data_IF_866767251947
#
_entry.id   IF_866767251947
#
_cell.length_a   1.000
_cell.length_b   1.000
_cell.length_c   1.000
_cell.angle_alpha   90.00
_cell.angle_beta   90.00
_cell.angle_gamma   90.00
#
_symmetry.space_group_name_H-M   'P 1'
#
loop_
_entity.id
_entity.type
_entity.pdbx_description
1 polymer ?
#
# COMPACT_ATOMS: atom_id res chain seq x y z
N UNK A 1 8.04 0.35 -3.83
CA UNK A 1 8.09 1.25 -4.14
C UNK A 1 6.38 1.77 -4.28
N UNK A 2 5.70 1.55 -2.77
CA UNK A 2 4.30 1.60 -2.90
C UNK A 2 3.73 2.88 -2.90
N UNK A 3 4.19 4.20 -3.32
CA UNK A 3 3.47 5.10 -3.63
C UNK A 3 2.14 5.31 -4.77
N UNK A 4 2.29 4.72 -5.73
CA UNK A 4 3.54 3.64 -6.39
C UNK A 4 4.37 4.32 -7.12
N UNK A 5 5.81 4.35 -7.31
CA UNK A 5 6.48 4.77 -8.30
C UNK A 5 6.28 4.46 -9.75
N UNK A 6 6.17 4.91 -10.23
CA UNK A 6 6.02 5.06 -12.11
C UNK A 6 7.10 5.82 -12.64
N UNK A 7 8.25 5.68 -12.70
CA UNK A 7 9.58 5.97 -13.84
C UNK A 7 9.09 6.99 -14.83
N UNK A 8 8.00 6.67 -15.37
CA UNK A 8 7.37 7.38 -16.96
C UNK A 8 6.03 8.36 -16.54
N UNK A 9 5.68 8.22 -15.01
CA UNK A 9 4.21 8.63 -15.15
C UNK A 9 4.48 9.81 -14.49
N UNK A 10 3.32 10.74 -14.01
CA UNK A 10 2.93 12.55 -13.69
C UNK A 10 3.94 12.40 -12.58
N UNK A 11 4.56 13.26 -12.06
CA UNK A 11 4.80 12.99 -10.67
C UNK A 11 6.29 11.83 -10.17
N UNK A 12 6.66 11.22 -11.24
CA UNK A 12 7.04 9.67 -10.58
C UNK A 12 5.57 8.89 -9.91
N UNK A 13 4.26 8.71 -10.44
CA UNK A 13 3.37 7.92 -9.80
C UNK A 13 2.18 8.08 -11.07
N UNK A 14 1.35 7.43 -10.14
CA UNK A 14 0.15 7.10 -11.32
C UNK A 14 -0.51 8.49 -11.41
N UNK A 15 -1.11 8.51 -13.14
CA UNK A 15 -1.62 9.44 -13.74
C UNK A 15 -3.36 9.16 -12.63
N UNK A 16 -3.63 10.19 -12.49
CA UNK A 16 -5.22 11.22 -11.30
C UNK A 16 -6.16 10.29 -12.23
N UNK A 17 -6.49 9.94 -13.16
CA UNK A 17 -7.65 9.29 -13.83
C UNK A 17 -7.33 7.93 -14.30
N UNK A 18 -6.72 7.29 -13.78
CA UNK A 18 -6.03 5.59 -13.77
C UNK A 18 -7.47 5.50 -12.25
N UNK A 19 -8.46 4.49 -13.34
CA UNK A 19 -9.42 3.76 -12.57
C UNK A 19 -8.99 2.41 -11.34
N UNK A 20 -9.43 2.55 -10.21
CA UNK A 20 -9.49 1.37 -8.94
C UNK A 20 -10.26 0.42 -9.27
N UNK A 21 -10.54 -0.55 -8.25
CA UNK A 21 -11.43 -1.38 -7.96
C UNK A 21 -12.42 -1.22 -7.22
N UNK A 22 -13.87 -0.68 -8.10
CA UNK A 22 -15.22 -0.38 -7.59
C UNK A 22 -15.51 1.35 -7.96
N UNK A 23 -14.48 1.77 -9.35
CA UNK A 23 -14.77 3.10 -9.91
C UNK A 23 -13.98 4.20 -9.48
N UNK A 24 -13.27 3.76 -8.51
CA UNK A 24 -12.75 5.04 -8.07
C UNK A 24 -11.41 5.46 -8.81
N UNK A 25 -10.90 7.24 -9.03
CA UNK A 25 -10.15 7.80 -9.80
C UNK A 25 -9.18 7.73 -8.77
N UNK A 26 -8.00 7.35 -9.36
CA UNK A 26 -6.59 7.47 -8.49
C UNK A 26 -6.58 8.83 -7.74
N UNK A 27 -6.96 9.75 -8.50
CA UNK A 27 -6.56 11.42 -7.41
C UNK A 27 -7.86 11.08 -6.36
N UNK A 28 -8.64 9.85 -5.89
CA UNK A 28 -9.49 10.00 -4.56
C UNK A 28 -9.27 9.15 -3.44
N UNK A 29 -7.66 8.23 -4.29
CA UNK A 29 -7.54 7.28 -3.47
C UNK A 29 -6.08 6.63 -3.42
N UNK A 30 -5.21 7.82 -3.51
CA UNK A 30 -3.86 7.59 -3.83
C UNK A 30 -2.88 7.39 -3.00
N UNK A 31 -2.96 7.98 -1.76
CA UNK A 31 -2.59 8.24 -0.71
C UNK A 31 -2.82 6.87 0.24
N UNK A 32 -4.04 6.32 -0.07
CA UNK A 32 -4.44 4.89 0.46
C UNK A 32 -3.88 3.71 0.09
N UNK A 33 -3.03 3.70 -1.34
CA UNK A 33 -2.68 2.81 -2.08
C UNK A 33 -0.91 2.02 -1.39
N UNK A 34 -0.41 2.65 -0.83
CA UNK A 34 0.39 2.29 0.11
C UNK A 34 0.51 1.51 1.11
N UNK A 35 -1.18 1.95 1.93
CA UNK A 35 -1.31 1.32 2.74
C UNK A 35 -2.19 0.11 2.71
N UNK A 36 -2.69 -0.14 1.79
CA UNK A 36 -3.53 -1.20 1.14
C UNK A 36 -2.34 -2.29 0.32
N UNK A 37 -1.06 -2.13 0.19
CA UNK A 37 0.01 -2.72 -0.61
C UNK A 37 0.15 -3.62 0.79
N UNK A 38 0.84 -2.65 2.01
CA UNK A 38 1.56 -3.15 3.25
C UNK A 38 0.34 -4.06 3.84
N UNK A 39 -0.85 -3.64 4.65
CA UNK A 39 -2.09 -4.41 4.97
C UNK A 39 -1.87 -5.78 4.06
N UNK A 40 -2.26 -5.83 2.66
CA UNK A 40 -2.28 -7.20 2.12
C UNK A 40 -0.88 -7.61 2.39
N UNK A 41 0.22 -7.51 2.20
CA UNK A 41 1.48 -8.03 2.68
C UNK A 41 1.35 -8.78 4.27
N UNK A 42 1.21 -7.89 5.19
CA UNK A 42 1.03 -8.33 6.55
C UNK A 42 0.23 -9.40 6.16
N UNK A 43 -0.99 -9.40 5.95
CA UNK A 43 -2.00 -10.42 6.10
C UNK A 43 -1.72 -11.69 5.12
N UNK A 44 -0.73 -11.92 4.08
CA UNK A 44 0.02 -12.69 3.50
C UNK A 44 0.77 -13.77 4.64
N UNK A 45 2.04 -12.41 5.59
CA UNK A 45 2.84 -13.07 6.31
C UNK A 45 2.18 -13.53 7.58
N UNK A 46 0.87 -13.42 7.72
CA UNK A 46 -0.21 -14.27 9.17
C UNK A 46 -0.34 -15.32 8.36
N UNK A 47 -0.88 -15.61 7.55
CA UNK A 47 -1.18 -16.60 6.48
C UNK A 47 -0.77 -17.55 6.28
N UNK A 48 0.55 -17.13 5.63
CA UNK A 48 1.88 -18.65 5.65
C UNK A 48 1.92 -19.11 6.72
N UNK A 49 1.83 -18.63 8.07
CA UNK A 49 2.10 -18.78 9.21
C UNK A 49 1.02 -19.67 10.23
N UNK A 50 -0.07 -19.69 9.83
CA UNK A 50 -1.22 -19.75 10.06
C UNK A 50 -1.96 -19.27 11.82
N UNK A 51 -1.41 -17.98 11.40
CA UNK A 51 -1.41 -16.92 12.65
C UNK A 51 -0.19 -17.42 13.91
N UNK A 52 0.54 -18.13 13.79
CA UNK A 52 1.40 -18.43 14.80
C UNK A 52 2.61 -17.47 14.77
N UNK A 53 2.76 -16.74 13.94
CA UNK A 53 3.87 -15.54 13.79
C UNK A 53 3.50 -14.19 13.76
N UNK A 54 3.77 -13.24 14.38
CA UNK A 54 3.72 -12.10 14.59
C UNK A 54 4.55 -11.44 12.83
N UNK A 55 3.92 -11.33 12.25
CA UNK A 55 4.99 -10.29 10.97
C UNK A 55 5.47 -9.09 11.15
N UNK A 56 6.75 -8.76 10.64
CA UNK A 56 7.76 -7.80 10.28
C UNK A 56 7.60 -7.44 9.36
N UNK A 57 7.34 -5.81 8.88
CA UNK A 57 7.12 -5.51 7.18
C UNK A 57 7.71 -4.05 7.37
N UNK A 58 8.37 -3.39 7.08
CA UNK A 58 8.87 -2.28 6.50
C UNK A 58 7.88 -1.63 5.12
N UNK A 59 7.36 -0.14 5.19
CA UNK A 59 6.77 0.13 3.69
C UNK A 59 7.51 1.81 4.18
N UNK A 60 7.22 2.10 2.92
CA UNK A 60 7.78 3.24 2.55
C UNK A 60 6.75 4.81 2.08
N UNK A 61 5.52 4.22 1.70
CA UNK A 61 4.48 4.83 1.72
C UNK A 61 3.48 4.28 2.76
N UNK A 62 2.49 5.31 3.35
CA UNK A 62 2.15 4.71 4.27
C UNK A 62 0.69 5.94 4.82
N UNK A 63 -0.58 5.66 4.71
CA UNK A 63 -1.60 6.67 5.43
C UNK A 63 -1.86 6.35 7.37
N UNK A 64 -2.83 7.51 7.30
CA UNK A 64 -3.50 7.45 9.39
C UNK A 64 -3.81 5.33 9.24
N UNK A 65 -3.12 4.76 10.24
CA UNK A 65 -3.39 3.39 10.44
C UNK A 65 -2.81 2.66 10.00
N UNK A 66 -1.38 2.76 8.91
CA UNK A 66 -0.62 2.10 8.63
C UNK A 66 0.18 1.23 10.34
N UNK A 67 0.26 2.13 11.01
CA UNK A 67 0.88 1.75 12.69
C UNK A 67 0.23 0.07 12.60
N UNK A 68 -0.68 -0.27 12.66
CA UNK A 68 -1.47 -1.53 12.61
C UNK A 68 -0.26 -2.73 11.71
N UNK A 69 0.08 -2.41 10.93
CA UNK A 69 0.81 -3.55 9.71
C UNK A 69 2.25 -3.11 9.28
N UNK A 70 3.03 -2.16 10.03
CA UNK A 70 3.98 -1.75 9.13
C UNK A 70 4.81 -0.74 9.56
N UNK A 71 6.52 -0.62 9.92
CA UNK A 71 6.95 0.41 10.39
C UNK A 71 6.92 1.12 9.12
N UNK A 72 7.83 2.37 9.44
CA UNK A 72 8.31 3.05 8.35
C UNK A 72 9.33 3.88 8.48
N UNK A 73 10.07 3.94 7.14
CA UNK A 73 11.35 4.61 7.46
C UNK A 73 10.98 5.27 5.80
#
# INVERSE_FOLDING_TARGET
>A
MNEPSVFNGPEITFPKDLVHHGGWEDREVHNLYGMLQHMSTFQGLVNRSHGHIRPFLLTRSFFAGSQRTAAVW
#
